data_IF_942924789521
#
_entry.id   IF_942924789521
#
_cell.length_a   1.000
_cell.length_b   1.000
_cell.length_c   1.000
_cell.angle_alpha   90.00
_cell.angle_beta   90.00
_cell.angle_gamma   90.00
#
_symmetry.space_group_name_H-M   'P 1'
#
loop_
_entity.id
_entity.type
_entity.pdbx_description
1 polymer ?
#
# COMPACT_ATOMS: atom_id res chain seq x y z
N UNK A 1 10.04 30.28 -16.31
CA UNK A 1 9.94 28.94 -14.81
C UNK A 1 9.66 29.48 -13.60
N UNK A 2 8.54 28.89 -13.68
CA UNK A 2 7.75 28.85 -12.51
C UNK A 2 8.47 28.55 -10.86
N UNK A 3 8.80 30.16 -10.06
CA UNK A 3 9.78 29.94 -9.12
C UNK A 3 8.48 30.02 -8.01
N UNK A 4 9.07 28.63 -7.27
CA UNK A 4 8.20 28.46 -6.62
C UNK A 4 9.04 28.72 -5.01
N UNK A 5 8.42 29.50 -4.03
CA UNK A 5 9.03 29.61 -2.71
C UNK A 5 9.61 28.42 -1.76
N UNK A 6 11.00 28.52 -1.66
CA UNK A 6 11.77 27.41 -0.85
C UNK A 6 10.96 26.89 -0.02
N UNK A 7 9.49 27.32 1.11
CA UNK A 7 8.39 26.84 1.79
C UNK A 7 7.91 25.97 1.25
N UNK A 8 7.08 26.35 0.08
CA UNK A 8 6.38 25.52 -1.13
C UNK A 8 7.12 24.00 -1.14
N UNK A 9 8.46 24.11 -1.48
CA UNK A 9 8.99 23.34 -2.73
C UNK A 9 9.29 22.43 -1.25
N UNK A 10 9.74 22.92 0.04
CA UNK A 10 9.60 21.67 1.16
C UNK A 10 8.74 20.75 1.40
N UNK A 11 7.71 21.43 1.90
CA UNK A 11 6.60 21.07 1.97
C UNK A 11 5.99 19.67 0.95
N UNK A 12 6.14 20.08 -0.31
CA UNK A 12 6.22 19.65 -1.76
C UNK A 12 6.66 18.72 -1.50
N UNK A 13 7.82 18.35 -0.92
CA UNK A 13 8.54 17.25 -0.72
C UNK A 13 8.38 16.52 -0.07
N UNK A 14 8.27 16.79 1.45
CA UNK A 14 7.48 15.89 2.14
C UNK A 14 6.58 15.37 2.34
N UNK A 15 5.35 15.45 1.30
CA UNK A 15 4.09 15.19 0.89
C UNK A 15 4.31 13.87 -0.03
N UNK A 16 5.65 14.67 -1.15
CA UNK A 16 5.90 13.46 -1.98
C UNK A 16 6.69 12.00 -0.86
N UNK A 17 6.93 12.26 -0.05
CA UNK A 17 8.22 11.20 0.70
C UNK A 17 6.86 10.37 1.29
N UNK A 18 5.69 10.91 2.26
CA UNK A 18 5.14 10.42 2.87
C UNK A 18 4.33 9.52 2.10
N UNK A 19 4.11 10.15 0.93
CA UNK A 19 3.07 9.31 -0.36
C UNK A 19 3.58 8.06 -0.67
N UNK A 20 5.25 8.11 -1.10
CA UNK A 20 5.97 7.19 -1.79
C UNK A 20 6.16 5.72 -0.40
N UNK A 21 6.44 6.49 0.78
CA UNK A 21 6.02 5.40 1.76
C UNK A 21 5.24 4.85 2.03
N UNK A 22 3.90 5.92 2.39
CA UNK A 22 2.82 4.95 2.29
C UNK A 22 2.33 3.73 0.96
N UNK A 23 2.50 4.22 -0.43
CA UNK A 23 2.18 3.25 -1.76
C UNK A 23 3.53 2.24 -1.01
N UNK A 24 4.97 2.18 -1.05
CA UNK A 24 5.55 1.09 -0.70
C UNK A 24 5.43 0.35 0.31
N UNK A 25 4.93 0.43 1.76
CA UNK A 25 4.84 -0.12 2.49
C UNK A 25 3.47 -0.55 2.85
N UNK A 26 2.28 0.32 2.13
CA UNK A 26 0.66 0.31 2.47
C UNK A 26 0.28 -0.77 1.38
N UNK A 27 0.89 -0.55 0.59
CA UNK A 27 0.40 -1.54 -0.73
C UNK A 27 -0.08 -3.06 -0.71
N UNK A 28 0.87 -3.81 -0.28
CA UNK A 28 1.11 -5.15 -0.02
C UNK A 28 -0.33 -5.49 1.21
N UNK A 29 -0.10 -4.70 1.98
CA UNK A 29 -0.75 -5.13 3.04
C UNK A 29 -2.48 -4.28 2.78
N UNK A 30 -2.15 -3.85 2.17
CA UNK A 30 -4.00 -3.52 1.14
C UNK A 30 -4.64 -4.65 0.35
N UNK A 31 -3.25 -4.72 -0.51
CA UNK A 31 -4.21 -5.87 -1.24
C UNK A 31 -4.03 -7.36 -0.63
N UNK A 32 -3.02 -7.57 0.66
CA UNK A 32 -3.62 -9.10 1.32
C UNK A 32 -5.07 -8.75 1.77
N UNK A 33 -4.92 -7.53 2.50
CA UNK A 33 -6.37 -7.45 3.31
C UNK A 33 -7.75 -7.37 2.62
N UNK A 34 -7.71 -6.73 1.19
CA UNK A 34 -8.81 -7.46 0.18
C UNK A 34 -9.00 -8.54 -0.04
N UNK A 35 -7.89 -9.48 -0.86
CA UNK A 35 -7.96 -11.03 -0.67
C UNK A 35 -8.45 -11.35 0.37
N UNK A 36 -8.10 -11.58 1.23
CA UNK A 36 -8.69 -12.05 2.99
C UNK A 36 -9.94 -11.85 2.32
N UNK A 37 -10.57 -10.24 2.82
CA UNK A 37 -12.06 -9.97 2.82
C UNK A 37 -12.81 -10.95 2.10
N UNK A 38 -12.50 -10.06 0.52
CA UNK A 38 -12.89 -11.28 -0.75
C UNK A 38 -13.69 -12.56 0.05
N UNK A 39 -12.28 -13.08 0.46
CA UNK A 39 -12.06 -14.53 0.39
C UNK A 39 -11.76 -15.33 -0.79
N UNK A 40 -12.14 -16.86 -0.19
CA UNK A 40 -12.18 -17.95 -1.62
C UNK A 40 -13.32 -18.37 -2.42
N UNK A 41 -13.33 -18.36 -3.18
CA UNK A 41 -14.41 -18.74 -3.81
C UNK A 41 -14.88 -20.39 -3.53
N UNK A 42 -16.92 -20.40 -3.69
CA UNK A 42 -17.11 -21.48 -3.03
C UNK A 42 -16.69 -22.85 -3.39
N UNK A 43 -15.85 -23.12 -2.60
CA UNK A 43 -15.45 -24.70 -3.11
C UNK A 43 -13.87 -24.89 -2.79
N UNK A 44 -13.19 -24.22 -2.56
CA UNK A 44 -11.60 -23.61 -2.39
C UNK A 44 -11.41 -23.04 -0.76
N UNK A 45 -10.52 -23.78 -0.09
CA UNK A 45 -9.59 -23.35 1.08
C UNK A 45 -9.73 -21.84 1.31
N UNK A 46 -10.33 -22.05 2.84
CA UNK A 46 -9.99 -20.69 3.34
C UNK A 46 -8.43 -19.73 3.02
N UNK A 47 -8.22 -18.55 2.43
CA UNK A 47 -7.01 -17.58 2.66
C UNK A 47 -6.42 -17.59 3.90
N UNK A 48 -5.58 -18.59 4.50
CA UNK A 48 -5.13 -18.02 5.96
C UNK A 48 -3.60 -17.55 5.81
N UNK A 49 -3.18 -16.64 6.18
CA UNK A 49 -1.70 -15.87 6.35
C UNK A 49 -0.61 -17.25 6.55
N UNK A 50 -0.69 -18.06 7.07
CA UNK A 50 -0.25 -19.32 6.92
C UNK A 50 0.19 -20.27 5.46
N UNK A 51 -0.92 -20.28 4.88
CA UNK A 51 -1.21 -20.70 3.48
C UNK A 51 -0.16 -20.23 2.28
N UNK A 52 -0.64 -18.28 2.37
CA UNK A 52 0.48 -17.37 1.45
C UNK A 52 1.92 -17.44 1.54
N UNK A 53 2.31 -17.66 3.12
CA UNK A 53 4.01 -17.74 3.68
C UNK A 53 4.60 -19.01 3.18
N UNK A 54 3.76 -19.76 3.69
CA UNK A 54 4.88 -21.26 3.52
C UNK A 54 3.94 -22.22 2.52
N UNK A 55 3.87 -22.18 1.38
CA UNK A 55 3.53 -23.04 0.52
C UNK A 55 4.84 -23.94 0.43
#
# INVERSE_FOLDING_TARGET
>A
MVRMKSETKQRLSTVFNVAKFMFQWGFIPTVLYLGFRKGSDPGMPELTPMSLLWQ
#
